data_IF_400829573277
#
_entry.id   IF_400829573277
#
_cell.length_a   1.000
_cell.length_b   1.000
_cell.length_c   1.000
_cell.angle_alpha   90.00
_cell.angle_beta   90.00
_cell.angle_gamma   90.00
#
_symmetry.space_group_name_H-M   'P 1'
#
loop_
_entity.id
_entity.type
_entity.pdbx_description
1 polymer ?
#
# COMPACT_ATOMS: atom_id res chain seq x y z
N UNK A 1 -19.89 -0.87 -18.19
CA UNK A 1 -19.26 -0.86 -17.22
C UNK A 1 -18.13 -2.35 -17.25
N UNK A 2 -16.96 -3.01 -16.97
CA UNK A 2 -15.95 -3.72 -17.10
C UNK A 2 -15.99 -4.97 -16.01
N UNK A 3 -17.39 -5.91 -16.12
CA UNK A 3 -17.44 -7.15 -15.07
C UNK A 3 -17.03 -7.87 -15.83
N UNK A 4 -15.36 -8.35 -16.16
CA UNK A 4 -14.68 -9.53 -16.80
C UNK A 4 -14.83 -10.27 -15.47
N UNK A 5 -15.34 -11.58 -15.53
CA UNK A 5 -14.75 -12.98 -14.79
C UNK A 5 -13.39 -12.86 -14.71
N UNK A 6 -12.71 -12.39 -15.54
CA UNK A 6 -10.98 -12.68 -15.67
C UNK A 6 -10.58 -12.30 -14.89
N UNK A 7 -9.63 -12.61 -14.16
CA UNK A 7 -9.11 -12.24 -12.91
C UNK A 7 -7.40 -11.68 -13.73
N UNK A 8 -7.22 -11.49 -14.76
CA UNK A 8 -6.15 -11.04 -15.35
C UNK A 8 -6.52 -10.31 -15.69
N UNK A 9 -7.51 -9.94 -16.48
CA UNK A 9 -8.31 -8.51 -16.37
C UNK A 9 -8.25 -7.72 -15.33
N UNK A 10 -8.78 -8.00 -14.12
CA UNK A 10 -8.86 -7.00 -13.01
C UNK A 10 -7.42 -6.56 -12.96
N UNK A 11 -6.12 -7.52 -12.64
CA UNK A 11 -5.04 -7.41 -12.39
C UNK A 11 -4.47 -6.45 -13.27
N UNK A 12 -4.69 -6.34 -14.70
CA UNK A 12 -4.30 -5.41 -15.74
C UNK A 12 -5.19 -3.69 -15.08
N UNK A 13 -6.75 -4.08 -15.05
CA UNK A 13 -7.52 -2.67 -14.72
C UNK A 13 -6.73 -1.88 -13.56
N UNK A 14 -6.59 -2.70 -12.58
CA UNK A 14 -6.14 -2.18 -11.12
C UNK A 14 -4.87 -1.62 -11.47
N UNK A 15 -3.56 -2.68 -12.16
CA UNK A 15 -2.52 -2.24 -12.49
C UNK A 15 -2.63 -0.52 -13.13
N UNK A 16 -3.16 -0.69 -14.34
CA UNK A 16 -3.22 1.11 -14.83
C UNK A 16 -3.71 1.87 -13.92
N UNK A 17 -4.73 1.66 -13.42
CA UNK A 17 -5.51 2.95 -12.65
C UNK A 17 -4.50 3.39 -11.57
N UNK A 18 -3.65 2.27 -10.63
CA UNK A 18 -2.84 2.41 -9.90
C UNK A 18 -1.75 3.39 -10.24
N UNK A 19 -0.86 2.96 -11.32
CA UNK A 19 -0.32 3.62 -12.33
C UNK A 19 -0.77 4.75 -12.82
N UNK A 20 -1.77 5.48 -13.36
CA UNK A 20 -2.56 6.70 -13.47
C UNK A 20 -2.98 7.84 -12.33
N UNK A 21 -3.22 7.05 -10.94
CA UNK A 21 -3.39 7.39 -9.74
C UNK A 21 -1.85 8.06 -9.40
N UNK A 22 -1.08 7.95 -9.41
CA UNK A 22 0.27 8.09 -9.15
C UNK A 22 0.44 9.67 -9.24
N UNK A 23 -0.08 9.94 -10.33
CA UNK A 23 -0.16 11.64 -10.46
C UNK A 23 -1.59 12.29 -9.57
N UNK A 24 -2.04 13.33 -9.04
CA UNK A 24 -2.76 13.87 -8.18
C UNK A 24 -4.08 14.10 -8.91
N UNK A 25 -3.07 14.76 -10.57
CA UNK A 25 -4.41 15.38 -11.52
C UNK A 25 -5.52 14.07 -12.26
N UNK A 26 -4.55 12.73 -12.31
CA UNK A 26 -4.92 11.89 -12.82
C UNK A 26 -6.17 11.59 -11.73
N UNK A 27 -5.60 11.63 -10.44
CA UNK A 27 -6.28 10.86 -9.64
C UNK A 27 -7.66 11.45 -9.15
N UNK A 28 -7.49 12.94 -9.28
CA UNK A 28 -9.02 13.43 -9.06
C UNK A 28 -9.86 13.38 -9.78
N UNK A 29 -9.25 13.48 -11.45
CA UNK A 29 -10.29 12.75 -12.62
C UNK A 29 -10.80 11.39 -12.56
N UNK A 30 -10.02 10.33 -12.26
CA UNK A 30 -10.18 9.31 -11.57
C UNK A 30 -11.30 9.18 -10.67
N UNK A 31 -11.75 9.92 -9.23
CA UNK A 31 -12.56 10.01 -8.62
C UNK A 31 -13.81 10.83 -9.31
N UNK A 32 -13.60 11.65 -10.17
CA UNK A 32 -14.71 12.36 -10.42
C UNK A 32 -15.73 11.66 -11.35
N UNK A 33 -14.74 10.64 -12.26
CA UNK A 33 -15.75 9.75 -13.06
C UNK A 33 -15.98 8.14 -13.09
N UNK A 34 -16.13 8.20 -11.20
CA UNK A 34 -16.63 7.34 -10.81
C UNK A 34 -15.94 6.03 -10.53
N UNK A 35 -13.95 6.16 -10.30
CA UNK A 35 -13.13 5.31 -10.50
C UNK A 35 -13.78 3.95 -8.77
N UNK A 36 -13.81 4.96 -7.77
CA UNK A 36 -13.80 4.66 -6.73
C UNK A 36 -14.33 3.39 -6.58
N UNK A 37 -16.31 3.37 -6.90
CA UNK A 37 -16.86 2.38 -6.52
C UNK A 37 -16.18 0.71 -7.43
N UNK A 38 -15.66 1.44 -8.19
CA UNK A 38 -15.37 0.45 -9.02
C UNK A 38 -13.55 -0.34 -8.68
N UNK A 39 -13.22 0.20 -8.04
CA UNK A 39 -11.78 0.07 -7.54
C UNK A 39 -11.99 -0.85 -6.30
N UNK A 40 -13.02 -0.35 -5.43
CA UNK A 40 -13.61 -1.08 -4.18
C UNK A 40 -14.27 -2.10 -4.62
N UNK A 41 -15.05 -2.69 -5.39
CA UNK A 41 -14.91 -3.85 -6.03
C UNK A 41 -14.02 -4.60 -5.99
N UNK A 42 -13.16 -4.34 -7.05
CA UNK A 42 -11.89 -5.38 -7.18
C UNK A 42 -11.57 -5.18 -5.68
N UNK A 43 -10.82 -4.18 -4.93
CA UNK A 43 -10.33 -5.03 -3.76
C UNK A 43 -11.43 -5.70 -2.80
N UNK A 44 -12.38 -6.00 -3.14
CA UNK A 44 -13.05 -6.70 -2.03
C UNK A 44 -13.56 -7.99 -2.66
N UNK A 45 -14.06 -7.93 -3.61
CA UNK A 45 -14.60 -9.07 -4.38
C UNK A 45 -14.10 -10.11 -5.37
N UNK A 46 -13.05 -9.45 -6.00
CA UNK A 46 -11.98 -10.15 -7.05
C UNK A 46 -11.59 -11.57 -6.50
N UNK A 47 -11.41 -12.15 -7.31
CA UNK A 47 -10.96 -13.60 -7.03
C UNK A 47 -9.17 -13.41 -6.77
N UNK A 48 -8.67 -12.67 -7.47
CA UNK A 48 -7.25 -12.19 -7.37
C UNK A 48 -6.76 -11.56 -6.56
N UNK A 49 -5.91 -12.20 -5.84
CA UNK A 49 -5.43 -11.35 -4.83
C UNK A 49 -4.10 -10.18 -4.95
N UNK A 50 -3.30 -10.48 -5.93
CA UNK A 50 -2.90 -8.88 -6.98
C UNK A 50 -4.14 -8.22 -7.41
N UNK A 51 -4.89 -8.45 -7.66
CA UNK A 51 -5.64 -7.43 -8.18
C UNK A 51 -6.49 -6.42 -7.50
N UNK A 52 -6.99 -7.20 -5.81
CA UNK A 52 -6.97 -6.33 -4.67
C UNK A 52 -5.92 -5.50 -4.16
N UNK A 53 -5.11 -6.42 -4.29
CA UNK A 53 -3.96 -5.24 -3.91
C UNK A 53 -3.71 -4.44 -4.63
N UNK A 54 -3.92 -4.26 -5.79
CA UNK A 54 -3.25 -2.67 -6.95
C UNK A 54 -4.70 -2.26 -6.48
N UNK A 55 -5.72 -2.61 -6.45
CA UNK A 55 -6.65 -1.46 -6.37
C UNK A 55 -6.74 -0.84 -5.23
N UNK A 56 -6.18 -1.58 -3.83
CA UNK A 56 -6.01 -0.90 -2.55
C UNK A 56 -4.68 0.24 -2.76
N UNK A 57 -4.00 0.15 -3.65
CA UNK A 57 -2.41 1.04 -3.63
C UNK A 57 -3.19 1.70 -4.92
N UNK A 58 -4.26 1.77 -5.70
CA UNK A 58 -4.92 3.31 -6.52
C UNK A 58 -5.93 3.86 -5.54
N UNK A 59 -6.60 3.09 -4.68
CA UNK A 59 -7.38 3.99 -3.71
C UNK A 59 -6.30 4.80 -2.81
N UNK A 60 -5.54 4.31 -1.91
CA UNK A 60 -4.41 4.28 -0.90
C UNK A 60 -3.66 6.13 -2.06
N UNK A 61 -3.34 5.93 -3.18
CA UNK A 61 -2.94 7.29 -3.92
C UNK A 61 -3.77 8.11 -3.67
N UNK A 62 -5.07 7.70 -3.90
CA UNK A 62 -6.01 9.26 -4.57
C UNK A 62 -6.44 9.59 -3.06
N UNK A 63 -6.20 9.27 -1.87
CA UNK A 63 -6.67 9.69 -0.30
C UNK A 63 -5.59 10.01 -0.05
N UNK A 64 -4.00 9.61 -0.10
CA UNK A 64 -2.41 10.10 0.71
C UNK A 64 -2.79 11.37 1.31
N UNK A 65 -3.62 12.70 0.87
CA UNK A 65 -3.81 13.98 0.95
C UNK A 65 -3.00 14.67 -0.17
N UNK A 66 -2.29 14.65 -1.16
CA UNK A 66 -1.88 14.63 -2.66
C UNK A 66 -2.32 15.26 -3.63
N UNK A 67 -3.95 14.85 -3.48
CA UNK A 67 -5.17 15.20 -4.01
C UNK A 67 -5.75 16.96 -3.67
N UNK A 68 -5.23 17.12 -2.27
CA UNK A 68 -5.94 18.08 -1.68
C UNK A 68 -4.89 19.42 -1.74
N UNK A 69 -3.40 19.23 -1.33
CA UNK A 69 -2.89 19.96 -1.71
C UNK A 69 -2.60 20.88 -2.93
N UNK A 70 -3.30 19.49 -4.37
CA UNK A 70 -2.93 19.73 -5.67
C UNK A 70 -4.34 21.01 -6.15
N UNK A 71 -5.52 20.70 -4.94
CA UNK A 71 -6.57 21.70 -5.20
C UNK A 71 -6.54 23.19 -4.35
N UNK A 72 -5.70 23.41 -3.55
CA UNK A 72 -5.17 24.35 -3.01
C UNK A 72 -4.38 25.80 -4.15
N UNK A 73 -3.93 24.60 -4.68
CA UNK A 73 -2.86 25.60 -5.76
C UNK A 73 -3.68 25.75 -6.85
N UNK A 74 -4.22 25.04 -7.48
CA UNK A 74 -5.56 25.86 -8.86
C UNK A 74 -6.58 26.28 -8.01
N UNK A 75 -6.49 27.71 -8.65
CA UNK A 75 -7.98 28.51 -8.19
C UNK A 75 -9.13 28.19 -7.56
N UNK A 76 -9.24 28.55 -6.87
CA UNK A 76 -10.62 28.36 -5.67
C UNK A 76 -12.20 28.61 -6.70
N UNK A 77 -12.38 27.95 -7.77
CA UNK A 77 -13.84 28.03 -7.51
C UNK A 77 -14.91 26.93 -7.85
N UNK A 78 -15.94 26.40 -7.29
CA UNK A 78 -17.14 25.55 -7.58
C UNK A 78 -16.79 24.54 -6.78
N UNK A 79 -18.04 24.51 -5.45
CA UNK A 79 -18.94 23.99 -5.21
C UNK A 79 -18.74 22.98 -4.09
N UNK A 80 -19.37 23.30 -3.38
CA UNK A 80 -20.30 22.98 -1.49
C UNK A 80 -20.82 21.20 -2.01
N UNK A 81 -21.37 21.27 -2.76
CA UNK A 81 -21.50 20.07 -3.91
C UNK A 81 -20.91 18.73 -4.36
N UNK A 82 -19.61 18.97 -4.42
CA UNK A 82 -18.54 18.29 -4.92
C UNK A 82 -17.53 17.48 -3.91
N UNK A 83 -17.24 18.37 -2.99
CA UNK A 83 -16.49 18.22 -1.17
C UNK A 83 -17.34 16.53 -0.88
N UNK A 84 -18.17 17.39 -0.63
CA UNK A 84 -19.21 15.75 -0.02
C UNK A 84 -18.91 14.59 -0.97
N UNK A 85 -18.94 14.21 -2.18
CA UNK A 85 -18.69 13.06 -3.08
C UNK A 85 -17.79 12.73 -2.92
N UNK A 86 -16.62 13.51 -3.07
CA UNK A 86 -15.25 13.09 -2.65
C UNK A 86 -14.86 12.96 -0.74
N UNK A 87 -15.10 13.08 -0.20
CA UNK A 87 -14.90 13.21 0.95
C UNK A 87 -16.23 11.37 1.35
N UNK A 88 -17.29 11.06 0.66
CA UNK A 88 -17.74 10.00 0.48
C UNK A 88 -17.17 8.39 -0.03
N UNK A 89 -16.56 8.84 -1.24
CA UNK A 89 -15.61 8.23 -1.73
C UNK A 89 -14.07 7.78 -0.97
N UNK A 90 -13.84 9.10 -0.10
CA UNK A 90 -12.23 8.51 0.48
C UNK A 90 -12.78 7.56 2.13
N UNK A 91 -13.89 7.88 2.42
CA UNK A 91 -14.59 6.92 3.70
C UNK A 91 -14.89 5.47 3.29
N UNK A 92 -15.17 5.52 2.05
CA UNK A 92 -15.54 3.99 0.71
C UNK A 92 -14.23 3.72 1.12
N UNK A 93 -13.36 4.19 0.00
CA UNK A 93 -12.08 3.62 -0.08
C UNK A 93 -11.15 3.18 0.95
N UNK A 94 -11.07 3.98 2.39
CA UNK A 94 -10.41 3.84 3.41
C UNK A 94 -11.03 2.24 3.78
N UNK A 95 -12.45 2.18 4.08
CA UNK A 95 -12.85 1.31 4.82
C UNK A 95 -12.48 0.10 4.21
N UNK A 96 -12.29 -0.16 2.72
CA UNK A 96 -12.13 -1.34 2.00
C UNK A 96 -10.74 -1.37 2.26
N UNK A 97 -9.82 -0.32 1.85
CA UNK A 97 -8.37 -0.49 2.20
C UNK A 97 -8.19 -1.64 3.45
N UNK A 98 -8.20 -0.72 4.43
CA UNK A 98 -8.51 -1.22 6.24
C UNK A 98 -8.76 -3.43 5.75
N UNK A 99 -10.42 -3.13 4.99
CA UNK A 99 -10.86 -4.78 5.11
C UNK A 99 -9.99 -5.15 4.41
N UNK A 100 -9.15 -4.97 3.39
CA UNK A 100 -7.91 -5.73 2.31
C UNK A 100 -6.86 -6.10 3.17
N UNK A 101 -6.65 -5.38 4.12
CA UNK A 101 -5.47 -5.23 4.87
C UNK A 101 -5.25 -6.46 5.76
N UNK A 102 -6.86 -6.51 6.66
CA UNK A 102 -7.31 -7.31 7.53
C UNK A 102 -7.37 -8.81 7.06
N UNK A 103 -7.74 -8.81 6.12
CA UNK A 103 -7.69 -10.11 5.64
C UNK A 103 -6.51 -11.25 5.27
N UNK A 104 -5.06 -10.09 5.39
CA UNK A 104 -4.10 -10.82 5.86
C UNK A 104 -3.37 -10.65 7.18
N UNK A 105 -4.67 -10.18 8.09
CA UNK A 105 -4.18 -10.55 9.69
C UNK A 105 -4.62 -11.52 10.35
N UNK A 106 -3.82 -12.47 10.76
CA UNK A 106 -4.35 -13.34 12.35
C UNK A 106 -3.89 -12.84 13.05
N UNK A 107 -5.08 -12.56 13.93
CA UNK A 107 -4.77 -11.84 15.58
C UNK A 107 -3.66 -12.75 16.48
N UNK A 108 -3.60 -14.05 16.12
CA UNK A 108 -2.75 -14.83 17.09
C UNK A 108 -1.61 -14.61 16.36
N UNK A 109 -1.29 -14.71 14.92
CA UNK A 109 0.30 -14.59 14.84
C UNK A 109 0.70 -13.23 14.66
N UNK A 110 -0.36 -12.03 14.73
CA UNK A 110 0.23 -10.78 14.92
C UNK A 110 0.61 -10.66 16.24
N UNK A 111 -0.16 -10.79 17.19
CA UNK A 111 0.01 -10.68 18.31
C UNK A 111 1.30 -11.07 18.82
N UNK A 112 1.72 -12.61 18.75
CA UNK A 112 3.06 -13.19 19.10
C UNK A 112 4.05 -12.44 18.06
N UNK A 113 4.10 -12.35 17.08
CA UNK A 113 4.98 -11.29 16.10
C UNK A 113 5.26 -9.77 16.74
N UNK A 114 4.11 -9.19 17.25
CA UNK A 114 4.49 -8.06 18.06
C UNK A 114 5.03 -7.81 19.37
N UNK A 115 4.41 -8.58 19.96
CA UNK A 115 5.38 -8.98 21.35
C UNK A 115 7.10 -9.64 21.37
N UNK A 116 7.12 -10.60 20.54
CA UNK A 116 8.35 -11.39 20.58
C UNK A 116 9.46 -10.74 19.70
N UNK A 117 8.94 -9.70 18.43
CA UNK A 117 9.69 -9.25 17.48
C UNK A 117 10.77 -10.29 17.09
N UNK A 118 10.52 -11.68 16.91
CA UNK A 118 11.61 -12.75 17.16
C UNK A 118 11.58 -12.87 15.40
N UNK A 119 12.90 -13.28 14.97
CA UNK A 119 12.60 -13.19 13.47
C UNK A 119 12.09 -14.46 12.98
N UNK A 120 12.17 -15.74 13.59
CA UNK A 120 10.68 -16.82 13.22
C UNK A 120 9.33 -16.07 13.16
N UNK A 121 9.20 -15.29 13.78
CA UNK A 121 7.36 -15.19 14.15
C UNK A 121 7.33 -13.91 13.20
N UNK A 122 7.94 -13.32 12.41
CA UNK A 122 8.24 -12.07 11.64
C UNK A 122 8.15 -12.98 10.18
N UNK A 123 9.39 -14.02 10.16
CA UNK A 123 8.95 -15.32 8.65
C UNK A 123 7.83 -16.00 8.90
N UNK A 124 7.31 -16.07 9.80
CA UNK A 124 6.20 -16.75 9.71
C UNK A 124 4.85 -16.02 8.96
N UNK A 125 5.27 -14.60 9.71
CA UNK A 125 3.92 -13.73 9.29
C UNK A 125 4.19 -13.55 7.57
N UNK A 126 5.57 -12.90 7.28
CA UNK A 126 5.75 -12.83 5.67
C UNK A 126 5.41 -13.93 4.68
N UNK A 127 5.58 -14.74 5.15
CA UNK A 127 5.33 -16.56 4.16
C UNK A 127 3.69 -16.39 4.10
N UNK A 128 3.00 -15.70 5.59
CA UNK A 128 1.57 -16.13 5.47
C UNK A 128 0.78 -15.29 4.97
N UNK A 129 1.62 -14.05 4.37
CA UNK A 129 0.84 -12.47 3.80
C UNK A 129 1.51 -12.84 2.09
N UNK A 130 2.25 -13.20 2.12
CA UNK A 130 2.96 -13.10 0.56
C UNK A 130 2.09 -13.25 -0.40
N UNK A 131 2.20 -12.42 -1.22
CA UNK A 131 1.25 -12.54 -2.30
C UNK A 131 2.11 -12.59 -3.69
N UNK A 132 2.47 -14.02 -4.14
CA UNK A 132 3.47 -14.23 -5.41
C UNK A 132 3.69 -13.37 -6.50
N UNK A 133 2.43 -13.38 -7.11
CA UNK A 133 2.31 -11.80 -8.08
C UNK A 133 3.71 -10.39 -7.84
N UNK A 134 3.10 -9.87 -6.51
CA UNK A 134 3.65 -9.10 -6.41
C UNK A 134 5.32 -8.48 -6.87
N UNK A 135 5.75 -9.99 -6.49
CA UNK A 135 7.29 -10.23 -7.07
C UNK A 135 7.85 -9.92 -8.30
N UNK A 136 7.00 -9.45 -8.89
CA UNK A 136 7.25 -9.54 -10.66
C UNK A 136 6.84 -7.80 -10.69
N UNK A 137 6.31 -7.13 -9.57
CA UNK A 137 6.30 -5.53 -9.66
C UNK A 137 7.49 -5.04 -9.79
N UNK A 138 7.70 -3.73 -10.93
CA UNK A 138 9.20 -3.19 -10.15
C UNK A 138 8.61 -1.91 -10.16
N UNK A 139 8.85 -1.19 -9.03
CA UNK A 139 8.34 0.33 -8.73
C UNK A 139 9.94 1.01 -8.39
N UNK A 140 9.70 2.40 -9.21
CA UNK A 140 10.85 3.45 -9.20
C UNK A 140 10.64 3.66 -8.32
N UNK A 141 12.07 4.88 -7.68
CA UNK A 141 12.05 5.58 -6.51
C UNK A 141 11.04 6.21 -5.98
N UNK A 142 10.19 7.00 -7.77
CA UNK A 142 9.29 8.03 -6.64
C UNK A 142 8.02 7.19 -6.18
N UNK A 143 7.70 6.25 -6.52
CA UNK A 143 6.77 5.02 -6.21
C UNK A 143 6.94 4.85 -4.72
N UNK A 144 8.53 3.96 -4.33
CA UNK A 144 9.00 3.71 -2.82
C UNK A 144 8.84 5.20 -1.94
N UNK A 145 9.54 5.98 -2.80
CA UNK A 145 9.33 7.79 -1.68
C UNK A 145 8.00 7.92 -1.64
N UNK A 146 7.11 7.43 -2.28
CA UNK A 146 5.54 7.50 -1.97
C UNK A 146 5.16 7.07 -0.85
N UNK A 147 5.12 5.65 -0.88
CA UNK A 147 4.94 4.49 0.03
C UNK A 147 5.61 4.91 1.64
N UNK A 148 7.13 5.34 1.76
CA UNK A 148 7.86 5.75 2.69
C UNK A 148 6.99 7.06 3.23
N UNK A 149 6.75 8.11 2.73
CA UNK A 149 6.15 9.34 2.62
C UNK A 149 4.92 9.09 3.34
N UNK A 150 4.23 7.84 3.17
CA UNK A 150 2.58 7.26 3.53
C UNK A 150 3.00 6.26 4.89
N UNK A 151 4.04 6.06 5.24
CA UNK A 151 4.04 5.64 6.50
C UNK A 151 4.41 6.83 8.01
N UNK A 152 4.00 8.15 7.60
CA UNK A 152 3.93 9.16 8.04
C UNK A 152 2.30 10.13 7.95
N UNK A 153 1.59 9.32 7.03
CA UNK A 153 0.36 10.20 7.35
C UNK A 153 -0.72 10.00 8.44
N UNK A 154 -1.49 11.10 8.53
CA UNK A 154 -2.13 10.79 9.86
C UNK A 154 -3.05 9.23 9.89
N UNK A 155 -3.75 9.16 8.92
CA UNK A 155 -4.53 8.32 8.95
C UNK A 155 -3.70 6.72 9.10
N UNK A 156 -4.43 6.06 9.97
CA UNK A 156 -3.84 4.62 10.38
C UNK A 156 -3.97 3.72 9.40
N UNK A 157 -4.92 3.65 8.37
CA UNK A 157 -4.95 2.77 7.59
C UNK A 157 -4.30 2.89 5.89
N UNK A 158 -3.69 3.76 6.03
CA UNK A 158 -2.72 4.32 5.06
C UNK A 158 -1.85 3.94 5.49
N UNK A 159 -1.29 4.27 6.71
CA UNK A 159 0.34 3.61 7.19
C UNK A 159 0.30 2.14 7.14
N UNK A 160 -0.74 1.24 7.38
CA UNK A 160 -0.91 0.45 7.22
C UNK A 160 -0.65 -0.53 5.89
N UNK A 161 -1.47 -0.34 4.76
CA UNK A 161 -1.21 -0.03 3.48
C UNK A 161 0.14 0.16 2.66
N UNK A 162 0.81 1.10 3.48
CA UNK A 162 1.85 1.46 2.79
C UNK A 162 2.95 0.17 3.33
N UNK A 163 3.26 0.04 4.63
CA UNK A 163 3.78 -1.04 5.09
C UNK A 163 3.58 -2.40 4.21
N UNK A 164 2.31 -2.79 4.36
CA UNK A 164 2.15 -3.92 3.70
C UNK A 164 2.74 -3.92 2.22
N UNK A 165 2.24 -2.68 1.26
CA UNK A 165 3.08 -2.65 -0.10
C UNK A 165 4.61 -2.70 0.17
N UNK A 166 5.48 -2.28 0.90
CA UNK A 166 6.67 -2.52 1.37
C UNK A 166 7.61 -3.56 1.61
N UNK A 167 6.21 -4.63 2.46
CA UNK A 167 6.76 -5.78 2.58
C UNK A 167 6.48 -6.21 1.41
N UNK A 168 5.51 -6.53 0.51
CA UNK A 168 5.23 -7.07 -0.78
C UNK A 168 6.44 -7.10 -1.83
N UNK A 169 6.60 -5.96 -1.59
CA UNK A 169 7.80 -5.62 -2.36
C UNK A 169 9.35 -5.61 -2.20
N UNK A 170 9.82 -6.48 -0.89
CA UNK A 170 11.09 -6.51 -0.58
C UNK A 170 11.01 -7.93 0.28
N UNK A 171 9.82 -8.65 -0.14
CA UNK A 171 10.00 -10.17 0.31
C UNK A 171 11.30 -10.73 -0.31
N UNK A 172 12.37 -11.38 0.92
CA UNK A 172 13.15 -12.25 -0.24
C UNK A 172 12.85 -13.37 -1.22
N UNK A 173 13.41 -13.69 -2.05
CA UNK A 173 13.21 -14.50 -3.52
C UNK A 173 12.05 -13.55 -4.44
N UNK A 174 11.67 -12.48 -4.56
CA UNK A 174 10.95 -11.61 -5.52
C UNK A 174 11.94 -11.27 -6.02
N UNK A 175 11.57 -11.25 -7.53
CA UNK A 175 12.05 -10.91 -8.92
C UNK A 175 13.17 -9.23 -8.27
N UNK A 176 12.58 -8.28 -7.92
CA UNK A 176 12.98 -7.25 -8.54
C UNK A 176 12.90 -7.01 -6.82
N UNK A 177 13.14 -7.65 -5.46
CA UNK A 177 13.13 -7.86 -4.25
C UNK A 177 14.44 -7.08 -3.85
N UNK A 178 15.90 -7.08 -4.88
CA UNK A 178 17.01 -6.51 -4.54
C UNK A 178 16.92 -5.00 -4.93
N UNK A 179 16.29 -4.64 -5.95
CA UNK A 179 16.28 -3.45 -6.60
C UNK A 179 15.21 -2.12 -5.74
N UNK A 180 14.17 -3.09 -4.89
CA UNK A 180 13.40 -2.54 -4.08
C UNK A 180 14.19 -1.81 -3.14
N UNK A 181 14.81 -2.92 -2.47
CA UNK A 181 15.78 -2.97 -1.26
C UNK A 181 16.96 -1.69 -1.58
N UNK A 182 17.62 -1.68 -2.43
CA UNK A 182 18.31 -0.73 -2.50
C UNK A 182 18.30 0.45 -2.77
N UNK A 183 16.71 0.87 -3.58
CA UNK A 183 15.84 1.94 -3.90
C UNK A 183 15.17 2.59 -1.80
N UNK A 184 15.40 1.67 -1.12
CA UNK A 184 14.67 1.81 0.11
C UNK A 184 15.61 2.47 0.75
N UNK A 185 17.00 1.77 0.36
CA UNK A 185 18.42 1.88 1.42
C UNK A 185 18.42 3.51 0.87
N UNK A 186 18.60 4.26 -0.42
CA UNK A 186 19.33 5.06 -0.88
C UNK A 186 18.12 6.40 -0.62
N UNK A 187 16.58 6.26 -0.13
CA UNK A 187 15.84 6.94 0.53
C UNK A 187 16.00 7.10 2.27
N UNK A 188 17.14 5.79 2.75
CA UNK A 188 17.30 6.07 4.06
C UNK A 188 15.89 5.69 5.09
N UNK A 189 15.07 5.00 3.81
CA UNK A 189 13.88 3.80 4.34
C UNK A 189 14.20 3.74 6.21
N UNK A 190 15.07 3.18 6.47
CA UNK A 190 15.08 2.25 7.98
C UNK A 190 14.70 3.43 8.68
N UNK A 191 15.37 4.94 8.68
CA UNK A 191 14.73 5.58 9.88
C UNK A 191 13.20 5.47 9.94
N UNK A 192 12.65 5.84 9.05
CA UNK A 192 11.02 6.26 8.57
C UNK A 192 10.10 4.79 9.49
N UNK A 193 10.53 3.39 8.69
CA UNK A 193 10.60 2.47 9.07
C UNK A 193 10.49 2.00 10.95
N UNK A 194 11.80 2.25 11.28
CA UNK A 194 11.97 2.12 12.70
C UNK A 194 11.27 2.98 13.44
N UNK A 195 10.11 4.05 12.83
CA UNK A 195 9.42 5.00 13.91
C UNK A 195 8.08 4.61 13.53
N UNK A 196 7.86 3.99 12.36
CA UNK A 196 6.29 3.47 12.39
C UNK A 196 6.32 1.96 13.06
N UNK A 197 7.24 0.97 13.26
CA UNK A 197 7.30 0.10 14.30
C UNK A 197 7.11 0.37 15.44
N UNK A 198 7.33 1.64 16.01
CA UNK A 198 7.34 1.60 17.07
C UNK A 198 6.48 2.68 17.37
N UNK A 199 5.77 3.61 16.92
CA UNK A 199 4.38 4.61 16.94
C UNK A 199 3.33 3.50 17.71
N UNK A 200 2.94 4.35 18.64
CA UNK A 200 2.06 4.45 19.69
C UNK A 200 0.40 3.66 18.62
N UNK A 201 0.71 4.98 18.10
CA UNK A 201 -0.62 5.09 17.62
C UNK A 201 -1.06 4.55 16.04
N UNK A 202 0.01 3.42 15.97
CA UNK A 202 -0.15 2.87 14.85
C UNK A 202 -0.77 1.36 14.83
N UNK A 203 -1.39 0.64 13.83
CA UNK A 203 -2.02 -0.50 14.15
C UNK A 203 -1.27 -1.68 14.14
N UNK A 204 -1.45 -2.69 14.97
CA UNK A 204 -0.50 -3.98 14.95
C UNK A 204 -0.25 -4.25 13.57
N UNK A 205 -0.51 -4.64 12.49
CA UNK A 205 -0.14 -4.42 10.97
C UNK A 205 0.78 -4.02 10.64
N UNK A 206 0.88 -2.76 10.64
CA UNK A 206 1.37 -1.57 10.45
C UNK A 206 2.84 -1.51 11.14
N UNK A 207 2.94 -2.02 12.35
CA UNK A 207 4.46 -2.10 13.39
C UNK A 207 4.50 -3.72 12.74
N UNK A 208 4.07 -4.65 12.75
CA UNK A 208 4.59 -5.79 12.09
C UNK A 208 5.05 -5.71 10.85
N UNK A 209 4.19 -5.35 10.13
CA UNK A 209 4.94 -5.12 8.46
C UNK A 209 6.06 -4.06 8.43
N UNK A 210 6.27 -3.26 9.06
CA UNK A 210 7.70 -2.14 9.25
C UNK A 210 8.85 -2.87 9.61
N UNK A 211 8.37 -4.26 10.39
CA UNK A 211 9.58 -4.73 11.08
C UNK A 211 10.46 -5.77 10.35
N UNK A 212 9.09 -6.41 9.60
CA UNK A 212 9.19 -7.02 8.69
C UNK A 212 10.02 -6.71 7.18
N UNK A 213 10.06 -5.43 6.80
CA UNK A 213 10.77 -4.76 5.60
C UNK A 213 11.71 -4.40 6.39
N UNK A 214 12.40 -4.18 7.50
CA UNK A 214 13.39 -3.85 8.11
C UNK A 214 14.00 -5.10 8.13
N UNK A 215 13.86 -6.49 8.39
CA UNK A 215 14.77 -7.31 8.50
C UNK A 215 14.78 -7.89 7.19
N UNK A 216 14.15 -7.48 6.10
CA UNK A 216 13.99 -7.71 4.56
C UNK A 216 15.47 -7.13 4.00
N UNK A 217 15.48 -5.85 4.48
CA UNK A 217 16.51 -5.09 4.22
C UNK A 217 17.63 -5.49 4.49
N UNK A 218 17.58 -6.33 5.71
CA UNK A 218 19.12 -6.88 6.57
C UNK A 218 19.60 -7.81 5.55
N UNK A 219 18.73 -8.56 5.53
CA UNK A 219 19.09 -9.74 4.57
C UNK A 219 19.77 -9.21 3.07
N UNK A 220 19.01 -8.67 2.39
CA UNK A 220 19.65 -8.23 1.55
C UNK A 220 20.40 -7.06 1.41
N UNK A 221 21.32 -6.97 2.61
CA UNK A 221 22.37 -6.20 2.79
C UNK A 221 23.41 -7.66 2.93
N UNK A 222 23.34 -8.58 3.85
CA UNK A 222 24.40 -9.72 3.99
C UNK A 222 24.56 -10.46 2.53
N UNK A 223 23.33 -10.20 1.36
CA UNK A 223 23.33 -10.97 0.29
C UNK A 223 24.35 -10.15 -1.13
N UNK A 224 24.82 -8.94 -0.35
CA UNK A 224 25.17 -8.20 -1.53
C UNK A 224 26.96 -7.70 -0.98
N UNK A 225 27.36 -8.17 0.38
CA UNK A 225 28.33 -8.27 1.13
C UNK A 225 29.15 -9.37 0.29
N UNK A 226 29.37 -10.45 -0.40
CA UNK A 226 29.73 -11.89 -1.07
C UNK A 226 30.13 -11.29 -2.68
#
# INVERSE_FOLDING_TARGET
MAQSEVEDVHETAAGALWNLAFYSSNAHRIVEEGGVPILVHLCSSSGSKMARFMSALALAYMFDGRMDEAAIVGTSSEGSSKGVNVEGARRMALKHIETFVLTFSDPQVFSMAAASSAPAALSQVAEAVFIQEAGHLRCSGAEIGRFIAMLRNPTPVLRACAAFALLQFSIPGGRHATHHADLLQNVGAARVLRAAAAATSASIEAKVFARIVLRNLEHHQAGTST
#
